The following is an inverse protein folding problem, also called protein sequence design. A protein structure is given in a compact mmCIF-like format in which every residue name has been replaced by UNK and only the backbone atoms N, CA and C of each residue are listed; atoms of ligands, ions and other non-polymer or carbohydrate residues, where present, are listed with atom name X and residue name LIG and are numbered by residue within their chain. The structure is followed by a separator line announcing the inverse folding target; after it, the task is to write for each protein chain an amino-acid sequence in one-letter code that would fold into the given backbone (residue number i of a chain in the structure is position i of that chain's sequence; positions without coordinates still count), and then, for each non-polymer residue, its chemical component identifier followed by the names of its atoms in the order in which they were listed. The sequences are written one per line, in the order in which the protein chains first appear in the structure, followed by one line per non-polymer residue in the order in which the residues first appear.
data_IF_963317236650
#
_entry.id   IF_963317236650
#
_cell.length_a   1.000
_cell.length_b   1.000
_cell.length_c   1.000
_cell.angle_alpha   90.00
_cell.angle_beta   90.00
_cell.angle_gamma   90.00
#
_symmetry.space_group_name_H-M   'P 1'
#
loop_
_entity.id
_entity.type
_entity.pdbx_description
1 polymer ?
#
# COMPACT_ATOMS: atom_id res chain seq x y z
N UNK A 1 21.36 -82.18 56.33
CA UNK A 1 22.34 -80.54 57.03
C UNK A 1 22.11 -79.65 55.94
N UNK A 2 22.18 -78.54 55.91
CA UNK A 2 21.87 -77.91 54.86
C UNK A 2 22.70 -77.74 53.46
N UNK A 3 22.14 -76.44 52.46
CA UNK A 3 21.27 -75.56 52.64
C UNK A 3 21.93 -75.22 51.13
N UNK A 4 21.34 -74.90 50.17
CA UNK A 4 20.65 -73.64 49.12
C UNK A 4 21.37 -74.07 47.91
N UNK A 5 20.47 -74.30 46.72
CA UNK A 5 20.13 -73.29 45.75
C UNK A 5 20.42 -72.93 44.50
N UNK A 6 19.92 -73.35 43.73
CA UNK A 6 19.53 -72.03 42.64
C UNK A 6 18.77 -72.88 41.75
N UNK A 7 17.49 -72.35 41.32
CA UNK A 7 16.46 -72.27 40.30
C UNK A 7 17.23 -71.85 39.18
N UNK A 8 16.95 -71.68 37.48
CA UNK A 8 15.97 -71.17 36.82
C UNK A 8 15.57 -72.51 35.89
N UNK A 9 14.29 -73.11 35.66
CA UNK A 9 13.39 -73.90 34.71
C UNK A 9 12.38 -73.25 33.43
N UNK A 10 12.70 -73.74 32.51
CA UNK A 10 11.70 -73.00 31.63
C UNK A 10 10.84 -72.25 31.67
N UNK A 11 10.43 -71.21 30.76
CA UNK A 11 8.92 -71.59 30.14
C UNK A 11 8.13 -70.41 29.75
N UNK A 12 8.29 -70.05 28.38
CA UNK A 12 7.24 -69.70 27.20
C UNK A 12 6.06 -68.45 27.86
N UNK A 13 5.86 -67.62 27.23
CA UNK A 13 4.71 -67.30 26.19
C UNK A 13 4.55 -66.29 25.33
N UNK A 14 3.53 -66.76 24.34
CA UNK A 14 3.54 -66.45 22.91
C UNK A 14 2.57 -64.77 23.46
N UNK A 15 3.28 -63.17 22.71
CA UNK A 15 2.19 -62.28 22.85
C UNK A 15 2.46 -61.27 22.01
N UNK A 16 1.22 -61.64 20.82
CA UNK A 16 0.26 -60.14 20.53
C UNK A 16 0.98 -59.24 19.77
N UNK A 17 1.56 -59.76 18.44
CA UNK A 17 0.97 -58.59 17.27
C UNK A 17 0.19 -57.93 17.05
N UNK A 18 -0.10 -56.89 18.32
CA UNK A 18 -1.48 -56.43 17.46
C UNK A 18 -0.95 -55.38 16.64
N UNK A 19 -1.33 -55.10 15.46
CA UNK A 19 -1.73 -54.16 14.78
C UNK A 19 -2.30 -53.02 15.25
N UNK A 20 -1.11 -52.13 15.52
CA UNK A 20 -1.63 -50.46 15.95
C UNK A 20 -2.39 -49.80 14.33
N UNK A 21 -3.63 -50.45 13.85
CA UNK A 21 -4.24 -49.82 12.89
C UNK A 21 -5.05 -48.45 14.04
N UNK A 22 -4.82 -47.45 14.17
CA UNK A 22 -5.03 -46.44 15.53
C UNK A 22 -6.55 -46.10 15.16
N UNK A 23 -7.37 -47.07 16.00
CA UNK A 23 -8.55 -46.55 16.64
C UNK A 23 -8.53 -44.88 16.57
N UNK A 24 -9.12 -44.30 16.18
CA UNK A 24 -9.09 -42.46 17.03
C UNK A 24 -9.81 -42.90 18.32
N UNK A 25 -9.04 -42.46 19.39
CA UNK A 25 -10.49 -42.21 20.41
C UNK A 25 -11.11 -41.67 20.35
N UNK A 26 -12.29 -41.84 21.30
CA UNK A 26 -13.37 -41.27 21.56
C UNK A 26 -13.18 -39.44 21.49
N UNK A 27 -12.43 -39.49 22.70
CA UNK A 27 -12.06 -38.17 22.98
C UNK A 27 -10.88 -37.21 21.53
N UNK A 28 -10.29 -37.99 20.92
CA UNK A 28 -9.74 -37.26 20.16
C UNK A 28 -10.70 -37.09 18.51
N UNK A 29 -11.83 -38.13 18.18
CA UNK A 29 -12.70 -37.50 17.34
C UNK A 29 -13.46 -36.59 17.76
N UNK A 30 -13.96 -36.33 18.45
CA UNK A 30 -14.68 -35.39 19.98
C UNK A 30 -14.01 -33.93 19.60
N UNK A 31 -12.32 -33.54 19.92
CA UNK A 31 -11.44 -32.60 20.21
C UNK A 31 -11.53 -32.65 18.44
N UNK A 32 -11.36 -33.02 17.43
CA UNK A 32 -11.67 -33.19 15.98
C UNK A 32 -12.61 -32.16 15.39
N UNK A 33 -13.74 -32.85 16.05
CA UNK A 33 -15.14 -32.53 15.53
C UNK A 33 -15.05 -30.96 16.14
N UNK A 34 -15.08 -30.40 17.02
CA UNK A 34 -15.32 -28.82 17.93
C UNK A 34 -14.07 -27.89 16.83
N UNK A 35 -12.89 -28.66 16.47
CA UNK A 35 -12.14 -27.85 15.25
C UNK A 35 -12.65 -28.06 14.41
N UNK A 36 -13.17 -28.57 13.46
CA UNK A 36 -13.84 -28.83 12.21
C UNK A 36 -15.37 -27.39 12.59
N UNK A 37 -15.90 -27.72 13.65
CA UNK A 37 -17.21 -26.99 13.76
C UNK A 37 -16.50 -25.80 14.17
N UNK A 38 -15.58 -25.23 14.60
CA UNK A 38 -15.28 -23.55 14.63
C UNK A 38 -14.67 -23.36 13.05
N UNK A 39 -13.86 -24.07 12.52
CA UNK A 39 -13.22 -23.60 11.12
C UNK A 39 -14.34 -23.21 10.17
N UNK A 40 -15.67 -24.55 10.37
CA UNK A 40 -16.30 -24.50 9.32
C UNK A 40 -17.57 -22.88 9.40
N UNK A 41 -17.15 -22.58 10.52
CA UNK A 41 -17.95 -20.81 10.90
C UNK A 41 -17.72 -19.88 9.67
N UNK A 42 -16.47 -19.80 9.60
CA UNK A 42 -15.71 -19.19 8.26
C UNK A 42 -16.20 -19.40 6.82
N UNK A 43 -16.36 -20.63 6.91
CA UNK A 43 -17.29 -20.61 4.93
C UNK A 43 -18.57 -20.25 5.33
N UNK A 44 -19.13 -20.06 6.28
CA UNK A 44 -20.39 -19.29 5.99
C UNK A 44 -21.04 -18.41 5.27
N UNK A 45 -21.62 -18.74 4.31
CA UNK A 45 -22.15 -18.12 2.97
C UNK A 45 -23.14 -16.30 4.00
N UNK A 46 -23.88 -16.90 5.18
CA UNK A 46 -24.54 -15.91 6.23
C UNK A 46 -23.17 -15.07 6.84
N UNK A 47 -23.31 -13.42 6.51
CA UNK A 47 -23.01 -12.56 7.24
C UNK A 47 -22.72 -12.25 8.46
N UNK A 48 -23.84 -12.54 8.97
CA UNK A 48 -24.23 -12.81 10.45
C UNK A 48 -23.17 -13.63 11.66
N UNK A 49 -23.29 -15.21 10.53
CA UNK A 49 -22.70 -16.13 11.18
C UNK A 49 -20.74 -15.00 11.01
N UNK A 50 -20.53 -15.03 10.19
CA UNK A 50 -18.97 -14.55 10.04
C UNK A 50 -18.90 -13.08 10.94
N UNK A 51 -19.47 -12.50 11.58
CA UNK A 51 -19.80 -10.94 12.05
C UNK A 51 -19.78 -11.69 13.71
N UNK A 52 -20.44 -13.23 14.21
CA UNK A 52 -20.13 -13.30 15.34
C UNK A 52 -19.08 -13.94 15.59
N UNK A 53 -18.28 -14.78 14.35
CA UNK A 53 -17.42 -15.69 14.43
C UNK A 53 -16.24 -14.54 15.11
N UNK A 54 -16.16 -13.06 14.17
CA UNK A 54 -14.63 -12.57 14.06
C UNK A 54 -14.68 -11.27 15.10
N UNK A 55 -15.82 -11.30 15.67
CA UNK A 55 -16.24 -10.41 16.93
C UNK A 55 -16.05 -8.65 16.56
N UNK A 56 -16.74 -8.58 15.33
CA UNK A 56 -16.31 -6.90 14.91
C UNK A 56 -16.67 -5.66 16.11
N UNK A 57 -17.20 -5.97 17.35
CA UNK A 57 -17.16 -5.01 18.69
C UNK A 57 -15.53 -5.05 19.15
N UNK A 58 -15.08 -6.23 18.94
CA UNK A 58 -13.11 -5.97 19.44
C UNK A 58 -12.64 -5.26 18.38
N UNK A 59 -12.90 -5.47 17.11
CA UNK A 59 -12.18 -4.82 16.10
C UNK A 59 -11.51 -2.93 15.93
N UNK A 60 -12.95 -2.51 16.44
CA UNK A 60 -13.63 -1.27 16.42
C UNK A 60 -13.68 -0.29 17.70
N UNK A 61 -12.63 0.65 17.69
CA UNK A 61 -13.12 1.65 19.23
C UNK A 61 -14.61 1.99 18.81
N UNK A 62 -15.16 1.91 20.44
CA UNK A 62 -16.58 1.90 20.47
C UNK A 62 -17.05 3.33 19.70
N UNK A 63 -15.66 4.48 19.45
CA UNK A 63 -16.37 6.07 19.07
C UNK A 63 -17.14 5.37 17.68
N UNK A 64 -16.37 4.70 16.88
CA UNK A 64 -16.36 4.30 15.47
C UNK A 64 -16.87 3.27 14.87
N UNK A 65 -17.71 2.31 16.36
CA UNK A 65 -18.62 1.27 15.90
C UNK A 65 -20.17 2.24 15.34
N UNK A 66 -20.74 1.29 14.45
CA UNK A 66 -21.89 1.57 13.59
C UNK A 66 -22.25 0.17 13.42
N UNK A 67 -23.72 -0.29 13.14
CA UNK A 67 -24.92 -1.48 12.63
C UNK A 67 -23.98 -1.04 11.01
N UNK A 68 -23.39 -0.39 10.30
CA UNK A 68 -23.15 -0.06 9.01
C UNK A 68 -21.62 -0.30 9.21
N UNK A 69 -20.83 0.02 9.87
CA UNK A 69 -19.49 -0.49 9.76
C UNK A 69 -18.80 -1.81 10.48
N UNK A 70 -20.57 -2.43 11.30
CA UNK A 70 -19.92 -3.60 11.46
C UNK A 70 -20.37 -4.47 10.36
N UNK A 71 -21.16 -3.91 9.44
CA UNK A 71 -21.69 -4.42 8.39
C UNK A 71 -20.40 -4.76 7.00
N UNK A 72 -19.91 -3.69 7.24
CA UNK A 72 -18.71 -3.30 5.65
C UNK A 72 -17.98 -4.12 6.16
N UNK A 73 -17.41 -4.12 7.80
CA UNK A 73 -16.24 -5.46 8.29
C UNK A 73 -16.68 -6.51 7.82
N UNK A 74 -18.04 -6.98 8.29
CA UNK A 74 -18.88 -8.40 8.02
C UNK A 74 -18.49 -8.89 6.50
N UNK A 75 -18.79 -8.13 5.50
CA UNK A 75 -18.57 -8.14 4.19
C UNK A 75 -16.95 -8.19 3.58
N UNK A 76 -16.16 -7.53 4.47
CA UNK A 76 -14.27 -7.75 3.79
C UNK A 76 -14.20 -9.35 4.64
N UNK A 77 -14.26 -9.29 5.68
CA UNK A 77 -14.29 -10.86 6.14
C UNK A 77 -14.39 -12.48 5.37
N UNK A 78 -15.99 -11.81 4.68
CA UNK A 78 -16.56 -12.51 3.71
C UNK A 78 -15.93 -13.01 2.66
N UNK A 79 -15.35 -11.96 2.08
CA UNK A 79 -14.56 -11.73 0.82
C UNK A 79 -13.11 -12.98 1.11
N UNK A 80 -12.52 -12.04 2.22
CA UNK A 80 -11.11 -12.87 2.78
C UNK A 80 -11.57 -14.32 3.31
N UNK A 81 -12.70 -14.99 3.72
CA UNK A 81 -12.88 -16.47 3.40
C UNK A 81 -13.79 -17.03 2.11
N UNK A 82 -13.83 -16.51 1.34
CA UNK A 82 -14.58 -16.99 0.29
C UNK A 82 -14.03 -18.35 -0.51
N UNK A 83 -13.23 -18.20 -0.25
CA UNK A 83 -12.10 -19.51 -0.89
C UNK A 83 -11.59 -20.23 0.47
N UNK A 84 -11.83 -19.63 1.40
CA UNK A 84 -11.20 -19.92 2.43
C UNK A 84 -11.41 -21.95 2.65
N UNK A 85 -10.19 -22.99 3.04
CA UNK A 85 -10.16 -24.37 3.30
C UNK A 85 -9.68 -25.12 4.73
N UNK A 86 -9.90 -26.32 5.23
CA UNK A 86 -8.92 -26.40 6.00
C UNK A 86 -8.59 -28.10 5.81
N UNK A 87 -8.17 -28.56 6.39
CA UNK A 87 -7.98 -30.16 7.09
C UNK A 87 -7.36 -30.68 7.78
N UNK A 88 -7.76 -31.30 9.02
CA UNK A 88 -7.33 -31.71 10.20
C UNK A 88 -6.66 -32.87 9.83
N UNK A 89 -5.62 -32.66 9.89
CA UNK A 89 -4.96 -34.47 9.77
C UNK A 89 -4.39 -35.10 11.03
N UNK A 90 -4.54 -34.57 12.12
CA UNK A 90 -3.74 -35.32 13.22
C UNK A 90 -4.58 -34.76 14.46
N UNK A 91 -4.85 -35.24 15.39
CA UNK A 91 -5.26 -34.48 16.64
C UNK A 91 -4.73 -35.26 17.69
N UNK A 92 -4.25 -34.91 19.02
CA UNK A 92 -3.69 -35.23 20.22
C UNK A 92 -4.58 -34.69 21.35
N UNK A 93 -4.81 -35.78 21.91
CA UNK A 93 -5.16 -34.74 23.35
C UNK A 93 -4.25 -36.04 24.85
N UNK A 94 -4.75 -34.87 25.80
CA UNK A 94 -4.28 -35.58 26.79
C UNK A 94 -5.79 -35.26 28.37
N UNK A 95 -6.05 -36.80 28.27
CA UNK A 95 -7.63 -36.26 28.68
C UNK A 95 -7.44 -36.36 30.69
N UNK A 96 -5.95 -36.44 31.42
CA UNK A 96 -5.95 -35.88 32.74
C UNK A 96 -5.60 -34.88 32.36
N UNK A 97 -4.98 -33.66 31.90
CA UNK A 97 -4.82 -32.60 31.54
C UNK A 97 -5.95 -31.72 31.16
N UNK A 98 -6.95 -32.03 30.71
CA UNK A 98 -7.67 -31.76 29.46
C UNK A 98 -7.50 -30.52 28.51
N UNK A 99 -6.26 -31.15 27.87
CA UNK A 99 -5.44 -30.42 26.81
C UNK A 99 -5.63 -31.48 25.61
N UNK A 100 -5.43 -30.68 24.18
CA UNK A 100 -5.60 -31.38 22.85
C UNK A 100 -4.57 -30.04 21.83
N UNK A 101 -4.34 -31.16 20.60
CA UNK A 101 -3.75 -30.52 19.84
C UNK A 101 -3.85 -30.74 18.28
N UNK A 102 -4.43 -30.01 17.90
CA UNK A 102 -4.79 -30.30 16.46
C UNK A 102 -4.12 -29.87 15.14
N UNK A 103 -3.40 -30.50 14.61
CA UNK A 103 -2.45 -30.38 13.47
C UNK A 103 -3.43 -30.15 11.66
N UNK A 104 -3.83 -28.43 11.84
CA UNK A 104 -4.14 -28.46 10.39
C UNK A 104 -3.87 -28.08 9.43
N UNK A 105 -4.04 -28.12 8.20
CA UNK A 105 -3.89 -27.37 6.90
C UNK A 105 -4.63 -26.42 6.99
N UNK A 106 -4.35 -25.16 6.80
CA UNK A 106 -5.38 -24.15 6.60
C UNK A 106 -5.00 -23.35 5.16
N UNK A 107 -5.92 -22.78 4.46
CA UNK A 107 -5.65 -22.34 3.08
C UNK A 107 -6.66 -21.32 3.20
N UNK A 108 -5.63 -20.40 2.99
CA UNK A 108 -6.49 -18.51 3.11
C UNK A 108 -5.81 -18.06 1.74
N UNK A 109 -6.30 -16.62 1.66
CA UNK A 109 -5.99 -15.63 0.70
C UNK A 109 -4.27 -15.60 1.16
N UNK A 110 -3.70 -15.74 -0.04
CA UNK A 110 -2.33 -14.56 0.21
C UNK A 110 -2.84 -13.63 0.34
N UNK A 111 -2.63 -13.17 1.62
CA UNK A 111 -2.48 -11.92 1.97
C UNK A 111 -1.41 -11.25 1.80
N UNK A 112 -0.28 -11.67 1.45
CA UNK A 112 0.86 -10.80 1.23
C UNK A 112 0.65 -9.74 0.18
N UNK A 113 0.10 -10.15 -1.07
CA UNK A 113 -0.21 -9.47 -2.15
C UNK A 113 -1.28 -8.40 -2.18
N UNK A 114 -2.28 -8.95 -0.93
CA UNK A 114 -3.38 -7.86 -1.14
C UNK A 114 -2.88 -7.60 0.04
N UNK A 115 -1.87 -7.49 0.84
CA UNK A 115 -1.49 -5.88 1.54
C UNK A 115 -0.68 -5.12 0.69
N UNK A 116 -0.04 -5.72 0.08
CA UNK A 116 0.52 -4.90 -0.88
C UNK A 116 0.22 -4.02 -1.93
N UNK A 117 -1.15 -4.68 -2.78
CA UNK A 117 -1.45 -3.65 -3.27
C UNK A 117 -2.97 -2.78 -2.85
N UNK A 118 -3.29 -3.28 -1.35
CA UNK A 118 -3.65 -2.08 -0.50
C UNK A 118 -3.05 -0.85 -0.05
N UNK A 119 -1.72 -1.09 0.23
CA UNK A 119 -0.80 -0.11 0.39
C UNK A 119 -0.45 0.51 -0.22
N UNK A 120 0.02 0.21 -1.61
CA UNK A 120 0.01 0.76 -2.47
C UNK A 120 -1.27 2.04 -2.87
N UNK A 121 -2.62 1.27 -2.91
CA UNK A 121 -3.80 1.99 -3.23
C UNK A 121 -4.07 3.25 -2.31
N UNK A 122 -3.42 2.65 -1.49
CA UNK A 122 -3.57 3.86 0.30
C UNK A 122 -2.61 4.69 -0.06
N UNK A 123 -1.89 4.98 -0.72
CA UNK A 123 -0.54 5.53 -0.81
C UNK A 123 -0.86 6.97 -1.97
N UNK A 124 -1.47 6.11 -3.59
CA UNK A 124 -1.88 6.67 -4.38
C UNK A 124 -3.05 7.72 -3.83
N UNK A 125 -3.83 7.27 -2.97
CA UNK A 125 -5.25 8.19 -2.68
C UNK A 125 -4.46 9.25 -1.43
N UNK A 126 -3.77 9.41 -0.61
CA UNK A 126 -2.67 10.36 -0.39
C UNK A 126 -2.56 11.22 -1.03
N UNK A 127 -1.75 10.95 -1.99
CA UNK A 127 -1.41 11.59 -2.78
C UNK A 127 -2.49 12.56 -3.68
N UNK A 128 -3.68 11.67 -4.27
CA UNK A 128 -4.39 12.56 -4.47
C UNK A 128 -5.07 13.13 -3.94
N UNK A 129 -4.98 13.36 -2.26
CA UNK A 129 -5.94 13.80 -1.78
C UNK A 129 -5.13 15.35 -1.32
N UNK A 130 -3.68 15.09 -1.56
CA UNK A 130 -2.96 16.24 -1.74
C UNK A 130 -3.21 17.22 -2.54
N UNK A 131 -4.05 17.10 -3.50
CA UNK A 131 -4.36 17.58 -5.06
C UNK A 131 -5.75 17.90 -5.23
N UNK A 132 -6.72 17.82 -4.03
CA UNK A 132 -7.69 17.96 -4.00
C UNK A 132 -8.07 19.40 -3.77
N UNK A 133 -8.82 20.45 -4.20
CA UNK A 133 -9.14 21.84 -3.76
C UNK A 133 -10.11 21.74 -2.60
N UNK A 134 -10.53 20.29 -2.48
CA UNK A 134 -11.19 20.56 -0.76
C UNK A 134 -10.58 19.81 -0.13
N UNK A 135 -10.21 19.67 1.44
CA UNK A 135 -9.66 20.00 2.69
C UNK A 135 -10.71 18.51 2.99
N UNK A 136 -10.67 17.02 2.06
CA UNK A 136 -10.93 15.71 2.40
C UNK A 136 -10.27 14.96 3.56
N UNK A 137 -10.56 14.76 4.81
CA UNK A 137 -10.09 13.87 5.56
C UNK A 137 -10.23 12.51 5.21
N UNK A 138 -9.62 11.42 5.17
CA UNK A 138 -9.25 10.22 4.94
C UNK A 138 -9.72 9.01 6.06
N UNK A 139 -10.98 8.80 5.75
CA UNK A 139 -11.69 8.44 7.42
C UNK A 139 -11.25 6.60 7.31
N UNK A 140 -11.27 6.09 8.53
CA UNK A 140 -11.33 4.30 8.64
C UNK A 140 -12.56 4.09 7.44
N UNK A 141 -13.38 4.50 7.06
CA UNK A 141 -14.93 3.94 6.49
C UNK A 141 -13.86 3.94 5.28
N UNK A 142 -13.32 4.91 4.45
CA UNK A 142 -12.95 4.70 3.36
C UNK A 142 -11.54 3.97 2.90
N UNK A 143 -11.06 3.78 3.94
CA UNK A 143 -10.04 2.30 4.73
C UNK A 143 -10.55 1.24 4.09
N UNK A 144 -11.74 1.43 4.42
CA UNK A 144 -12.21 -0.36 4.82
C UNK A 144 -13.09 -0.43 3.30
N UNK A 145 -13.56 0.93 2.61
CA UNK A 145 -13.76 0.58 0.98
C UNK A 145 -12.90 0.07 0.23
N UNK A 146 -11.66 1.40 0.32
CA UNK A 146 -10.60 0.14 -0.67
C UNK A 146 -10.28 -1.00 -0.49
N UNK A 147 -10.10 -1.87 1.07
CA UNK A 147 -9.96 -2.88 1.26
C UNK A 147 -11.12 -3.77 0.32
N UNK A 148 -12.22 -3.51 0.75
CA UNK A 148 -13.47 -4.43 -0.23
C UNK A 148 -13.23 -4.40 -1.88
N UNK A 149 -12.99 -3.06 -2.19
CA UNK A 149 -12.75 -2.98 -3.56
C UNK A 149 -11.88 -3.95 -4.08
N UNK A 150 -10.64 -4.14 -3.38
CA UNK A 150 -9.60 -4.62 -3.57
C UNK A 150 -10.19 -6.23 -4.17
N UNK A 151 -10.73 -6.65 -3.20
CA UNK A 151 -11.27 -8.08 -2.81
C UNK A 151 -12.13 -8.28 -3.71
N UNK A 152 -12.90 -7.86 -4.38
CA UNK A 152 -13.98 -7.67 -5.39
C UNK A 152 -13.61 -7.95 -6.74
N UNK A 153 -12.54 -6.96 -7.09
CA UNK A 153 -12.30 -6.40 -8.23
C UNK A 153 -10.95 -7.67 -8.68
N UNK A 154 -9.97 -7.86 -7.59
CA UNK A 154 -8.88 -8.90 -7.78
C UNK A 154 -8.79 -10.27 -7.29
N UNK A 155 -8.87 -11.14 -8.35
CA UNK A 155 -8.62 -12.47 -7.12
C UNK A 155 -7.34 -12.56 -7.20
N UNK A 156 -6.96 -13.24 -5.78
CA UNK A 156 -5.55 -13.26 -5.08
C UNK A 156 -5.72 -14.99 -5.52
N UNK A 157 -4.08 -15.02 -5.13
CA UNK A 157 -3.59 -16.28 -4.97
C UNK A 157 -3.95 -16.93 -3.80
N UNK A 158 -3.75 -18.50 -3.52
CA UNK A 158 -4.80 -19.14 -1.90
C UNK A 158 -2.71 -19.95 -1.44
N UNK A 159 -2.89 -19.12 -0.26
CA UNK A 159 -1.51 -20.29 0.06
C UNK A 159 -1.90 -21.18 1.40
N UNK A 160 -1.75 -22.19 1.50
CA UNK A 160 -1.85 -23.13 2.63
C UNK A 160 -0.61 -23.49 3.82
N UNK A 161 -0.55 -22.98 5.05
CA UNK A 161 0.03 -23.19 5.88
C UNK A 161 -0.51 -24.40 7.23
N UNK A 162 0.59 -24.75 7.65
CA UNK A 162 0.57 -26.04 8.57
C UNK A 162 0.25 -25.55 9.81
N UNK A 163 -0.74 -25.71 10.85
CA UNK A 163 -0.96 -24.99 12.18
C UNK A 163 -1.21 -25.88 13.13
N UNK A 164 -0.61 -25.84 14.54
CA UNK A 164 -1.18 -26.49 15.70
C UNK A 164 -2.07 -25.61 16.37
N UNK A 165 -3.71 -26.08 16.38
CA UNK A 165 -4.65 -25.48 16.99
C UNK A 165 -4.90 -26.19 18.32
N UNK A 166 -4.83 -25.43 19.76
CA UNK A 166 -4.37 -25.77 21.12
C UNK A 166 -6.04 -26.08 21.06
N UNK A 167 -6.32 -26.96 21.86
CA UNK A 167 -7.66 -27.37 22.70
C UNK A 167 -7.48 -27.26 23.88
N UNK A 168 -8.75 -26.82 24.83
CA UNK A 168 -8.76 -26.84 26.35
C UNK A 168 -10.36 -27.97 26.55
N UNK A 169 -10.27 -28.74 27.29
CA UNK A 169 -12.07 -29.54 27.84
C UNK A 169 -12.48 -28.87 28.74
N UNK A 170 -13.47 -28.53 28.62
CA UNK A 170 -14.22 -27.55 29.28
C UNK A 170 -15.88 -28.56 29.69
N UNK A 171 -15.79 -29.28 30.83
CA UNK A 171 -16.53 -30.33 31.00
C UNK A 171 -16.72 -31.53 30.54
N UNK A 172 -17.42 -31.75 29.22
CA UNK A 172 -17.69 -33.25 28.27
C UNK A 172 -16.74 -32.62 26.96
N UNK A 173 -17.29 -31.61 27.00
CA UNK A 173 -16.55 -30.59 25.46
C UNK A 173 -15.05 -30.33 25.20
N UNK A 174 -15.02 -30.03 24.07
CA UNK A 174 -13.32 -29.66 23.56
C UNK A 174 -13.62 -27.86 22.89
N UNK A 175 -13.24 -27.19 23.42
CA UNK A 175 -13.04 -25.62 22.89
C UNK A 175 -11.67 -25.75 22.27
N UNK A 176 -11.72 -25.16 20.84
CA UNK A 176 -10.75 -24.47 20.44
C UNK A 176 -9.92 -23.08 21.23
N UNK A 177 -8.92 -23.06 21.53
CA UNK A 177 -8.10 -22.03 22.33
C UNK A 177 -7.70 -20.64 21.05
N UNK A 178 -8.57 -19.94 21.41
CA UNK A 178 -7.79 -18.71 20.69
C UNK A 178 -6.66 -17.78 20.66
N UNK A 179 -5.44 -17.86 20.29
CA UNK A 179 -4.53 -17.23 20.34
C UNK A 179 -4.09 -16.43 18.88
N UNK A 180 -3.45 -15.38 19.64
CA UNK A 180 -2.81 -14.20 18.41
C UNK A 180 -2.24 -14.78 16.94
N UNK A 181 -1.51 -15.91 17.29
CA UNK A 181 -1.04 -16.86 16.19
C UNK A 181 -1.51 -17.40 15.51
N UNK A 182 -2.87 -17.85 16.22
CA UNK A 182 -4.09 -18.59 15.38
C UNK A 182 -5.16 -17.72 14.72
N UNK A 183 -5.30 -16.48 15.16
CA UNK A 183 -6.22 -15.44 14.71
C UNK A 183 -5.57 -14.59 13.95
N UNK A 184 -3.99 -14.26 13.28
CA UNK A 184 -3.33 -13.89 12.74
C UNK A 184 -3.08 -14.60 11.61
N UNK A 185 -3.25 -16.28 11.50
CA UNK A 185 -3.38 -17.48 10.68
C UNK A 185 -4.63 -17.50 9.89
N UNK A 186 -5.28 -17.39 10.33
CA UNK A 186 -6.91 -17.04 9.75
C UNK A 186 -7.27 -15.82 8.92
N UNK A 187 -6.66 -15.11 9.04
CA UNK A 187 -6.76 -13.75 8.43
C UNK A 187 -5.52 -13.68 7.34
N UNK A 188 -4.68 -14.82 6.96
CA UNK A 188 -3.25 -15.07 6.55
C UNK A 188 -2.37 -14.45 6.76
N UNK A 189 -2.26 -13.37 8.17
CA UNK A 189 -1.26 -12.59 8.51
C UNK A 189 -1.15 -11.23 7.74
N UNK A 190 -2.38 -10.96 7.30
CA UNK A 190 -2.77 -9.64 6.62
C UNK A 190 -2.16 -8.38 7.53
N UNK A 191 -2.62 -8.85 8.66
CA UNK A 191 -2.29 -7.58 9.55
C UNK A 191 -0.80 -7.19 9.91
N UNK A 192 0.27 -8.45 10.03
CA UNK A 192 1.67 -8.68 10.16
C UNK A 192 1.94 -8.19 8.68
N UNK A 193 1.83 -8.29 7.37
CA UNK A 193 2.35 -7.64 6.71
C UNK A 193 2.19 -6.20 6.73
N UNK A 194 1.05 -5.83 6.63
CA UNK A 194 0.23 -4.23 6.96
C UNK A 194 1.27 -3.64 7.78
N UNK A 195 2.16 -4.36 8.88
CA UNK A 195 3.13 -3.59 9.88
C UNK A 195 4.64 -4.07 9.65
N UNK A 196 4.44 -4.81 8.38
CA UNK A 196 6.14 -4.88 7.82
C UNK A 196 6.37 -3.70 7.23
N UNK A 197 7.26 -2.90 7.86
CA UNK A 197 8.04 -1.71 7.18
C UNK A 197 8.76 -1.62 5.78
N UNK A 198 9.01 -3.02 5.57
CA UNK A 198 9.63 -3.29 4.39
C UNK A 198 8.45 -4.27 3.13
N UNK A 199 7.17 -3.66 3.16
CA UNK A 199 6.33 -4.46 2.82
C UNK A 199 6.46 -4.18 0.82
N UNK A 200 6.54 -2.43 0.78
CA UNK A 200 6.50 -1.89 0.17
C UNK A 200 8.21 -1.67 -0.24
N UNK A 201 8.67 -1.67 -1.33
CA UNK A 201 10.54 -1.04 -1.82
C UNK A 201 10.14 0.08 -1.79
N UNK A 202 11.01 0.51 -1.68
CA UNK A 202 12.13 2.19 -2.00
C UNK A 202 11.12 2.64 -3.24
N UNK A 203 11.56 1.68 -4.51
CA UNK A 203 11.44 2.00 -5.76
C UNK A 203 9.52 1.66 -6.29
N UNK A 204 8.87 1.14 -5.60
CA UNK A 204 7.59 0.97 -5.95
C UNK A 204 6.79 2.18 -4.91
N UNK A 205 7.41 2.56 -4.20
CA UNK A 205 7.05 4.29 -3.27
C UNK A 205 6.94 4.88 -4.00
N UNK A 206 8.12 5.45 -4.85
CA UNK A 206 8.75 6.17 -5.90
C UNK A 206 7.78 6.18 -6.96
N UNK A 207 7.41 5.00 -7.55
CA UNK A 207 6.56 4.81 -8.83
C UNK A 207 5.30 5.23 -8.49
N UNK A 208 4.40 4.40 -7.26
CA UNK A 208 3.47 4.90 -7.18
C UNK A 208 3.38 6.52 -6.80
N UNK A 209 4.22 7.01 -5.99
CA UNK A 209 4.35 8.50 -6.46
C UNK A 209 4.48 9.19 -7.74
N UNK A 210 5.11 9.45 -8.11
CA UNK A 210 5.08 10.15 -9.38
C UNK A 210 4.65 9.60 -10.22
N UNK A 211 4.39 8.02 -10.55
CA UNK A 211 2.73 7.69 -11.13
C UNK A 211 1.42 8.08 -11.32
N UNK A 212 1.19 8.55 -9.63
CA UNK A 212 0.34 9.28 -9.36
C UNK A 212 0.08 10.53 -9.88
N UNK A 213 1.17 11.64 -9.55
CA UNK A 213 1.39 12.69 -9.90
C UNK A 213 1.32 13.29 -11.61
N UNK A 214 1.95 11.74 -12.57
CA UNK A 214 1.85 11.44 -14.12
C UNK A 214 0.32 11.54 -14.34
N UNK A 215 -0.66 11.11 -13.41
CA UNK A 215 -1.75 10.78 -13.85
C UNK A 215 -2.73 11.86 -13.41
N UNK A 216 -2.50 12.88 -13.16
CA UNK A 216 -2.84 14.25 -12.41
C UNK A 216 -3.21 14.95 -13.43
N UNK A 217 -4.27 15.71 -13.45
CA UNK A 217 -5.04 16.77 -14.45
C UNK A 217 -3.94 17.94 -14.22
N UNK A 218 -4.31 18.93 -15.36
CA UNK A 218 -3.66 20.47 -15.21
C UNK A 218 -3.99 20.79 -13.53
N UNK A 219 -5.01 20.91 -13.02
CA UNK A 219 -5.71 21.30 -12.24
C UNK A 219 -5.24 21.00 -10.99
N UNK A 220 -5.31 19.29 -10.49
CA UNK A 220 -4.83 19.02 -9.87
C UNK A 220 -3.16 19.44 -9.57
N UNK A 221 -2.53 18.93 -10.62
CA UNK A 221 -0.65 19.54 -10.80
C UNK A 221 -0.83 21.02 -10.15
N UNK A 222 -1.74 21.83 -10.58
CA UNK A 222 -1.45 23.35 -10.13
C UNK A 222 -1.61 23.51 -8.44
N UNK A 223 -2.35 22.61 -8.22
CA UNK A 223 -2.74 22.74 -6.38
C UNK A 223 -1.50 21.81 -5.61
N UNK A 224 -1.72 20.71 -6.25
CA UNK A 224 -0.65 19.84 -5.65
C UNK A 224 0.87 20.25 -5.82
N UNK A 225 1.21 20.77 -7.04
CA UNK A 225 2.82 21.89 -6.71
C UNK A 225 2.49 22.96 -6.50
N UNK A 226 1.36 23.44 -5.95
CA UNK A 226 1.54 24.98 -5.46
C UNK A 226 2.05 26.24 -6.22
N UNK A 227 1.25 25.59 -7.35
CA UNK A 227 1.86 27.05 -8.43
C UNK A 227 1.23 28.44 -8.28
N UNK A 228 0.07 28.59 -7.71
CA UNK A 228 -0.70 29.28 -7.21
C UNK A 228 0.13 30.44 -6.49
N UNK A 229 0.96 29.46 -5.81
CA UNK A 229 1.77 30.77 -5.05
C UNK A 229 3.25 31.02 -5.65
N UNK A 230 3.45 30.79 -6.89
CA UNK A 230 4.72 31.16 -7.81
C UNK A 230 4.71 32.47 -7.59
N UNK A 231 3.84 33.41 -7.83
CA UNK A 231 3.60 34.89 -7.67
C UNK A 231 2.63 35.61 -6.98
N UNK A 232 3.16 36.34 -6.38
CA UNK A 232 2.82 36.98 -4.93
C UNK A 232 1.65 37.88 -5.31
N UNK A 233 1.41 37.57 -6.26
CA UNK A 233 -0.64 38.44 -6.36
C UNK A 233 -1.72 37.51 -7.57
N UNK A 234 -2.51 37.90 -6.73
CA UNK A 234 -3.56 37.14 -7.13
C UNK A 234 -4.72 37.60 -8.19
N UNK A 235 -3.81 38.34 -9.43
CA UNK A 235 -4.56 38.67 -10.55
C UNK A 235 -4.37 37.48 -11.49
N UNK A 236 -5.51 37.98 -12.48
CA UNK A 236 -6.05 36.61 -13.90
C UNK A 236 -4.69 36.60 -14.73
N UNK A 237 -3.32 37.24 -14.36
CA UNK A 237 -2.63 36.68 -15.30
C UNK A 237 -1.64 35.94 -15.20
N UNK A 238 -1.49 35.44 -13.38
CA UNK A 238 -1.06 34.70 -12.58
C UNK A 238 -1.39 33.78 -12.81
N UNK A 239 -2.96 33.62 -12.49
CA UNK A 239 -3.49 32.37 -12.91
C UNK A 239 -3.69 31.92 -14.31
N UNK A 240 -3.87 32.52 -14.92
CA UNK A 240 -3.27 31.82 -16.60
C UNK A 240 -1.46 30.94 -16.21
N UNK A 241 -1.26 31.89 -16.09
CA UNK A 241 0.60 31.24 -15.91
C UNK A 241 0.36 30.34 -15.45
N UNK A 242 0.12 30.01 -14.00
CA UNK A 242 0.02 28.67 -13.16
C UNK A 242 -0.64 27.85 -13.61
N UNK A 243 -1.18 28.28 -14.93
CA UNK A 243 -2.32 27.44 -15.44
C UNK A 243 -1.32 26.56 -16.83
N UNK A 244 -1.33 27.75 -17.41
CA UNK A 244 0.50 27.30 -18.91
C UNK A 244 0.92 26.50 -18.39
N UNK A 245 1.97 26.52 -17.09
CA UNK A 245 2.90 25.60 -16.83
C UNK A 245 2.19 24.66 -16.43
N UNK A 246 1.01 24.52 -15.67
CA UNK A 246 0.70 23.14 -14.99
C UNK A 246 0.30 22.25 -16.72
N UNK A 247 -0.04 22.71 -17.49
CA UNK A 247 0.01 22.00 -18.88
C UNK A 247 0.86 21.65 -19.73
N UNK A 248 2.29 22.44 -19.26
CA UNK A 248 3.19 22.07 -20.28
C UNK A 248 3.73 20.78 -19.24
N UNK A 249 3.50 20.69 -18.00
CA UNK A 249 4.11 19.56 -16.73
C UNK A 249 2.99 18.55 -17.45
N UNK A 250 2.08 18.31 -17.24
CA UNK A 250 0.74 17.35 -17.38
C UNK A 250 1.24 16.62 -18.75
N UNK A 251 1.53 17.82 -19.76
CA UNK A 251 2.16 17.21 -21.69
C UNK A 251 3.44 16.65 -21.36
N UNK A 252 4.20 16.66 -20.59
CA UNK A 252 5.75 16.70 -21.12
C UNK A 252 6.17 15.53 -20.08
N UNK A 253 5.74 15.48 -18.53
CA UNK A 253 6.09 14.78 -17.52
C UNK A 253 5.93 13.34 -17.52
N UNK A 254 7.28 12.93 -17.46
CA UNK A 254 7.53 11.18 -17.54
C UNK A 254 8.41 11.01 -16.83
N UNK A 255 8.63 9.79 -15.99
CA UNK A 255 9.51 9.29 -15.75
C UNK A 255 9.96 7.40 -15.86
N UNK A 256 11.60 7.41 -15.19
CA UNK A 256 11.54 6.01 -15.36
C UNK A 256 13.03 5.80 -13.85
N UNK A 257 12.25 5.10 -13.62
CA UNK A 257 13.44 4.28 -12.33
C UNK A 257 14.78 3.70 -12.98
N UNK A 258 15.67 3.67 -12.59
CA UNK A 258 16.98 3.34 -13.25
C UNK A 258 17.55 2.78 -12.61
N UNK A 259 17.64 2.62 -10.57
CA UNK A 259 18.21 1.69 -10.04
C UNK A 259 17.54 1.93 -8.64
N UNK A 260 17.85 1.25 -7.62
CA UNK A 260 17.57 1.33 -6.39
C UNK A 260 18.77 0.63 -5.43
N UNK A 261 19.45 1.27 -4.59
CA UNK A 261 20.41 1.36 -3.81
C UNK A 261 19.48 1.32 -2.32
N UNK A 262 19.78 0.58 -1.20
CA UNK A 262 19.27 0.53 0.06
C UNK A 262 20.66 0.46 0.87
N UNK A 263 21.03 1.22 1.95
CA UNK A 263 21.87 1.33 2.90
C UNK A 263 20.52 1.32 4.32
N UNK A 264 20.50 -0.24 4.65
CA UNK A 264 19.70 -0.10 6.19
C UNK A 264 18.19 0.81 6.47
N UNK A 265 17.81 1.62 6.66
CA UNK A 265 16.91 2.58 7.23
C UNK A 265 16.60 3.46 6.07
N UNK A 266 18.00 3.69 5.25
CA UNK A 266 17.67 5.00 3.91
C UNK A 266 18.13 4.16 2.78
N UNK A 267 16.91 4.87 1.91
CA UNK A 267 17.36 4.18 0.37
C UNK A 267 17.33 5.46 -0.75
N UNK A 268 18.37 5.28 -1.96
CA UNK A 268 18.34 5.93 -2.74
C UNK A 268 17.61 5.29 -4.04
N UNK A 269 16.39 5.83 -4.82
CA UNK A 269 15.96 5.78 -6.23
C UNK A 269 16.64 6.40 -7.37
N UNK A 270 17.12 6.12 -7.92
CA UNK A 270 17.84 6.80 -9.35
C UNK A 270 16.63 6.87 -10.17
N UNK A 271 16.16 8.05 -10.47
CA UNK A 271 15.59 8.00 -11.45
C UNK A 271 16.02 9.36 -12.57
N UNK A 272 15.05 9.04 -14.26
CA UNK A 272 15.21 10.29 -15.01
C UNK A 272 13.98 10.57 -14.90
N UNK A 273 14.08 11.77 -14.84
CA UNK A 273 12.77 13.14 -14.97
C UNK A 273 12.95 13.48 -16.23
N UNK A 274 11.81 13.37 -17.05
CA UNK A 274 11.22 13.97 -18.24
C UNK A 274 10.57 15.20 -17.40
N UNK A 275 10.53 16.71 -18.10
CA UNK A 275 9.90 17.84 -17.81
C UNK A 275 9.81 18.66 -18.88
N UNK A 276 9.29 20.00 -19.14
CA UNK A 276 9.27 20.84 -20.02
C UNK A 276 10.29 21.63 -20.07
N UNK A 277 11.36 22.07 -21.04
CA UNK A 277 12.20 22.48 -21.37
C UNK A 277 12.11 23.92 -21.33
N UNK A 278 12.17 24.32 -19.77
CA UNK A 278 11.84 26.08 -20.08
C UNK A 278 13.15 27.13 -20.42
N UNK A 279 14.26 26.61 -20.55
CA UNK A 279 15.39 27.25 -20.82
C UNK A 279 14.73 27.58 -23.24
N UNK A 280 14.51 26.21 -23.38
CA UNK A 280 13.77 26.89 -24.73
C UNK A 280 12.44 27.63 -24.80
N UNK A 281 11.97 27.21 -23.57
CA UNK A 281 10.75 28.79 -23.57
C UNK A 281 11.27 29.69 -23.55
N UNK A 282 12.32 29.83 -21.98
CA UNK A 282 12.52 31.31 -22.09
C UNK A 282 13.54 32.14 -23.05
N UNK A 283 14.31 31.43 -23.78
CA UNK A 283 14.47 31.58 -24.79
C UNK A 283 13.85 31.76 -26.14
N UNK A 284 13.04 31.35 -26.26
CA UNK A 284 12.23 32.31 -27.70
C UNK A 284 11.55 32.88 -27.31
N UNK A 285 11.37 32.98 -25.81
CA UNK A 285 10.38 34.27 -25.32
C UNK A 285 11.29 35.63 -25.62
N UNK A 286 12.96 35.93 -24.92
CA UNK A 286 13.80 36.59 -25.55
C UNK A 286 13.40 36.48 -27.00
N UNK A 287 13.60 36.04 -27.58
CA UNK A 287 13.97 36.15 -29.11
C UNK A 287 12.61 36.93 -30.06
N UNK A 288 11.44 36.76 -29.17
CA UNK A 288 10.19 37.02 -29.31
C UNK A 288 10.08 38.81 -29.44
N UNK A 289 10.34 38.93 -27.72
CA UNK A 289 10.72 40.28 -27.43
C UNK A 289 11.09 40.93 -27.79
N UNK A 290 13.00 40.53 -28.24
CA UNK A 290 13.61 41.22 -28.99
C UNK A 290 12.96 41.67 -29.96
N UNK A 291 12.45 40.96 -30.92
CA UNK A 291 11.90 41.41 -32.58
C UNK A 291 11.16 42.54 -32.45
N UNK A 292 9.99 42.13 -31.38
CA UNK A 292 8.87 43.38 -30.89
C UNK A 292 9.10 44.49 -30.71
N UNK A 293 10.83 44.69 -30.03
CA UNK A 293 11.29 45.97 -29.56
C UNK A 293 11.61 46.85 -30.27
N UNK A 294 12.10 46.17 -31.57
CA UNK A 294 12.62 46.90 -32.85
C UNK A 294 11.28 47.22 -33.48
N UNK A 295 9.70 47.40 -33.48
CA UNK A 295 8.95 47.38 -33.74
C UNK A 295 8.41 49.14 -33.88
N UNK A 296 7.42 49.99 -34.37
CA UNK A 296 6.67 51.16 -34.55
C UNK A 296 6.06 50.79 -32.93
N UNK A 297 5.60 49.76 -32.91
CA UNK A 297 4.24 49.51 -32.31
C UNK A 297 4.79 49.53 -30.33
N UNK A 298 5.93 48.91 -30.46
CA UNK A 298 6.71 48.87 -29.60
C UNK A 298 6.98 50.51 -28.54
N UNK A 299 7.38 51.09 -29.51
CA UNK A 299 7.83 52.52 -29.34
C UNK A 299 6.29 53.35 -28.49
N UNK A 300 5.57 52.93 -29.65
CA UNK A 300 3.95 53.81 -29.31
C UNK A 300 3.05 53.20 -28.15
N UNK A 301 3.36 52.05 -27.58
CA UNK A 301 2.70 51.34 -26.63
C UNK A 301 2.71 51.81 -25.02
N UNK A 302 3.73 52.60 -25.27
CA UNK A 302 4.14 52.93 -23.48
C UNK A 302 4.67 52.01 -22.61
N UNK A 303 4.06 52.22 -21.15
CA UNK A 303 5.09 51.71 -19.89
C UNK A 303 3.49 50.24 -19.78
N UNK A 304 2.44 50.38 -19.83
CA UNK A 304 1.49 49.69 -19.26
C UNK A 304 1.62 48.21 -20.73
N UNK A 305 1.08 49.02 -21.85
CA UNK A 305 1.55 47.68 -23.12
C UNK A 305 2.37 47.14 -23.29
N UNK A 306 3.58 47.93 -23.34
CA UNK A 306 5.01 47.12 -22.68
C UNK A 306 5.02 45.54 -21.80
N UNK A 307 4.07 46.06 -20.59
CA UNK A 307 3.88 44.67 -19.92
C UNK A 307 3.13 43.94 -20.03
N UNK A 308 1.93 44.54 -20.85
CA UNK A 308 0.94 43.81 -21.67
C UNK A 308 1.30 42.86 -22.64
N UNK A 309 1.87 43.32 -23.33
CA UNK A 309 3.22 42.19 -24.45
C UNK A 309 3.88 41.51 -23.58
N UNK A 310 4.53 42.32 -23.00
CA UNK A 310 5.51 40.42 -22.18
C UNK A 310 4.85 39.49 -21.58
N UNK A 311 3.66 39.80 -21.23
CA UNK A 311 2.89 39.08 -20.27
C UNK A 311 2.25 38.36 -21.28
N UNK A 312 1.99 38.31 -22.66
CA UNK A 312 1.54 37.95 -23.73
C UNK A 312 2.33 37.04 -24.32
N UNK A 313 3.47 37.85 -24.96
CA UNK A 313 4.63 36.81 -25.05
C UNK A 313 4.99 35.95 -24.59
N UNK A 314 5.08 35.60 -22.98
CA UNK A 314 5.70 34.56 -22.01
C UNK A 314 4.37 33.36 -22.55
N UNK A 315 3.20 33.87 -21.89
CA UNK A 315 2.30 33.02 -21.93
C UNK A 315 2.46 31.75 -23.24
N UNK A 316 2.27 32.97 -24.32
CA UNK A 316 2.22 32.23 -25.80
C UNK A 316 3.69 31.61 -25.99
N UNK A 317 4.48 31.46 -25.64
CA UNK A 317 5.61 31.29 -25.44
C UNK A 317 5.54 29.31 -24.75
N UNK A 318 5.01 29.53 -23.27
CA UNK A 318 5.03 28.58 -22.45
C UNK A 318 4.01 27.65 -23.19
N UNK A 319 2.59 28.09 -23.72
CA UNK A 319 1.43 27.32 -24.60
C UNK A 319 2.10 27.07 -25.75
N UNK A 320 2.95 27.62 -26.70
CA UNK A 320 3.05 26.95 -27.86
C UNK A 320 4.55 25.93 -27.62
N UNK A 321 5.34 25.59 -26.12
CA UNK A 321 6.48 24.78 -26.11
C UNK A 321 6.03 23.33 -26.76
N UNK A 322 6.84 22.43 -27.23
CA UNK A 322 6.86 21.53 -27.46
C UNK A 322 8.42 20.68 -26.74
N UNK A 323 8.66 20.97 -26.31
CA UNK A 323 10.24 20.67 -26.41
C UNK A 323 9.83 20.28 -24.33
N UNK A 324 11.22 19.24 -24.63
CA UNK A 324 11.57 18.39 -23.40
C UNK A 324 12.90 17.88 -23.22
N UNK A 325 13.00 18.52 -21.86
CA UNK A 325 14.49 17.74 -21.28
C UNK A 325 14.08 17.02 -20.15
N UNK A 326 15.52 16.02 -20.08
CA UNK A 326 15.37 14.98 -19.20
C UNK A 326 16.81 15.24 -18.46
N UNK A 327 16.49 14.87 -16.73
CA UNK A 327 17.38 15.28 -15.54
C UNK A 327 17.76 14.30 -14.65
N UNK A 328 18.58 13.52 -14.52
CA UNK A 328 18.96 12.05 -13.60
C UNK A 328 18.94 12.64 -12.09
N UNK A 329 18.29 12.14 -11.27
CA UNK A 329 18.24 12.59 -9.80
C UNK A 329 18.27 11.49 -9.14
N UNK A 330 18.56 11.43 -8.03
CA UNK A 330 18.72 10.92 -6.78
C UNK A 330 17.52 10.60 -5.80
N UNK A 331 16.47 10.30 -5.72
CA UNK A 331 15.33 10.27 -4.92
C UNK A 331 15.76 9.96 -3.36
N UNK A 332 15.72 10.39 -2.37
CA UNK A 332 16.39 9.60 -1.49
C UNK A 332 15.06 9.26 -0.35
N UNK A 333 15.19 8.04 0.28
CA UNK A 333 13.91 7.63 0.98
C UNK A 333 14.36 7.28 2.53
N UNK A 334 13.63 7.43 3.57
CA UNK A 334 13.80 6.99 4.86
C UNK A 334 13.38 5.97 5.66
N UNK A 335 13.44 5.33 6.34
CA UNK A 335 11.99 3.99 7.08
C UNK A 335 11.99 4.06 8.33
N UNK A 336 11.09 4.63 8.64
CA UNK A 336 10.62 5.13 10.47
C UNK A 336 10.40 4.05 10.72
N UNK A 337 10.10 3.18 10.63
CA UNK A 337 9.95 1.95 11.27
C UNK A 337 8.68 1.87 11.11
N UNK A 338 7.51 2.59 10.00
CA UNK A 338 6.48 1.83 10.05
C UNK A 338 6.10 1.62 8.65
N UNK A 339 6.68 2.69 7.45
CA UNK A 339 7.12 2.53 5.85
C UNK A 339 8.15 3.51 5.19
N UNK A 340 8.34 3.47 4.14
CA UNK A 340 9.74 4.15 3.61
C UNK A 340 9.00 5.69 3.51
N UNK A 341 9.68 6.64 3.40
CA UNK A 341 9.20 8.11 3.09
C UNK A 341 9.90 8.60 2.40
N UNK A 342 9.63 9.38 1.23
CA UNK A 342 10.41 10.18 0.44
C UNK A 342 10.86 11.19 1.07
N UNK A 343 11.82 11.72 1.19
CA UNK A 343 12.70 12.78 0.93
C UNK A 343 12.37 13.83 0.05
N UNK A 344 11.38 14.71 0.70
CA UNK A 344 11.16 15.95 -0.69
C UNK A 344 12.64 16.85 -0.41
N UNK A 345 12.66 17.25 -1.49
CA UNK A 345 14.01 18.31 -1.48
C UNK A 345 13.91 19.34 -2.95
N UNK A 346 14.82 20.15 -3.12
CA UNK A 346 14.75 21.05 -4.28
C UNK A 346 15.12 20.01 -5.41
N UNK A 347 15.63 18.85 -5.43
CA UNK A 347 16.11 18.48 -6.98
C UNK A 347 15.13 17.95 -7.12
N UNK A 348 14.13 17.03 -6.61
CA UNK A 348 13.04 16.40 -6.87
C UNK A 348 11.83 17.68 -7.67
N UNK A 349 11.69 19.27 -6.97
CA UNK A 349 10.69 19.57 -7.10
C UNK A 349 11.45 20.54 -9.16
N UNK A 350 12.53 21.32 -8.97
CA UNK A 350 13.41 21.29 -10.11
C UNK A 350 13.32 20.55 -11.15
N UNK A 351 13.73 19.24 -10.91
CA UNK A 351 13.38 18.06 -11.77
C UNK A 351 11.82 17.82 -12.55
N UNK A 352 10.73 18.13 -11.91
CA UNK A 352 9.72 17.95 -12.02
C UNK A 352 9.13 19.54 -12.64
N UNK A 353 9.61 20.15 -12.68
CA UNK A 353 8.96 21.54 -13.31
C UNK A 353 10.01 21.77 -13.92
N UNK A 354 11.41 21.26 -14.47
CA UNK A 354 12.05 21.54 -15.85
C UNK A 354 13.35 22.77 -15.44
N UNK A 355 13.58 22.64 -14.64
CA UNK A 355 14.82 23.21 -13.81
C UNK A 355 14.55 25.29 -13.79
N UNK A 356 13.31 25.50 -14.18
CA UNK A 356 13.07 27.37 -13.74
C UNK A 356 14.37 28.53 -13.35
N UNK A 357 14.64 27.83 -12.10
CA UNK A 357 15.92 29.02 -11.76
C UNK A 357 17.20 28.46 -12.71
N UNK A 358 17.43 27.31 -13.37
CA UNK A 358 18.89 27.08 -14.31
C UNK A 358 18.06 27.98 -15.21
N UNK A 359 17.24 27.48 -16.18
CA UNK A 359 16.59 28.51 -16.96
C UNK A 359 17.04 30.08 -17.18
N UNK A 360 16.44 30.35 -16.27
CA UNK A 360 16.33 31.61 -15.95
C UNK A 360 17.63 32.51 -15.81
N UNK A 361 18.70 31.68 -15.15
CA UNK A 361 20.20 31.75 -14.74
C UNK A 361 20.59 31.99 -16.58
N UNK A 362 20.61 30.85 -17.26
CA UNK A 362 21.51 30.64 -18.80
C UNK A 362 21.02 32.07 -19.69
N UNK A 363 19.35 32.15 -19.78
CA UNK A 363 19.15 32.96 -20.43
C UNK A 363 19.77 34.63 -20.02
N UNK A 364 19.91 34.91 -18.88
CA UNK A 364 20.63 36.37 -18.06
C UNK A 364 21.99 36.21 -18.39
N UNK A 365 23.37 35.00 -18.85
CA UNK A 365 24.37 35.31 -18.71
C UNK A 365 24.35 35.61 -20.25
N UNK A 366 23.46 35.28 -21.51
CA UNK A 366 23.72 35.83 -22.64
C UNK A 366 23.24 37.26 -22.94
N UNK A 367 23.85 38.36 -21.53
CA UNK A 367 23.22 39.19 -21.59
C UNK A 367 24.69 40.50 -21.52
N UNK A 368 25.91 39.89 -21.38
CA UNK A 368 26.71 40.25 -21.87
C UNK A 368 27.73 40.30 -23.10
#
# INVERSE_FOLDING_TARGET
MGFKKAKVLLGGMVLGLCLLTGCTSKSQRAAKESVEEELKKLQSSDIQTIQNTIDTQELLPSSQYTEEAAEEIGNIFSLFYKDFSFKVKNVKTDEEKGTGTAKTAITTIDAYSLAKDYSLVLLKKQIELDASPQEVEFSLNDSCLLLKELLEEKDYDMETSEADISLEKEGDTWKVVHTAELDSLLTGNFASYMSDAQLLSPSEIVDAHFGTIKDFDSEQLKIYLSLDHLVETDDSYNNSLSMAIAQQIDKAFDYEITEEEQEGSTAAVQVSVTSPDFESILTSYKERLTQWLKTSESLSAGAQGRREKERELLLSCIEDNETVTSKNIAVTLYNDGINWKIQMDSNIAEAVFGDIPSAISSVSEDIQ
#
